data_IF_602135264239
#
_entry.id   IF_602135264239
#
_cell.length_a   1.000
_cell.length_b   1.000
_cell.length_c   1.000
_cell.angle_alpha   90.00
_cell.angle_beta   90.00
_cell.angle_gamma   90.00
#
_symmetry.space_group_name_H-M   'P 1'
#
loop_
_entity.id
_entity.type
_entity.pdbx_description
1 polymer ?
#
# COMPACT_ATOMS: atom_id res chain seq x y z
N UNK A 1 -55.77 6.99 -26.60
CA UNK A 1 -55.01 7.54 -25.55
C UNK A 1 -53.32 7.32 -25.55
N UNK A 2 -52.56 8.24 -25.51
CA UNK A 2 -51.21 8.36 -25.09
C UNK A 2 -50.91 8.44 -23.89
N UNK A 3 -50.42 7.22 -22.82
CA UNK A 3 -49.55 7.79 -21.53
C UNK A 3 -48.19 8.77 -21.28
N UNK A 4 -48.48 9.73 -21.15
CA UNK A 4 -47.81 10.86 -21.06
C UNK A 4 -45.96 10.61 -20.78
N UNK A 5 -45.42 9.66 -20.01
CA UNK A 5 -43.53 9.31 -19.63
C UNK A 5 -43.60 8.04 -20.15
N UNK A 6 -43.03 7.76 -21.25
CA UNK A 6 -42.32 6.62 -21.51
C UNK A 6 -40.83 6.12 -20.73
N UNK A 7 -40.62 5.67 -19.75
CA UNK A 7 -39.47 5.37 -19.31
C UNK A 7 -38.85 5.00 -20.26
N UNK A 8 -37.71 5.88 -21.22
CA UNK A 8 -36.81 5.77 -21.70
C UNK A 8 -35.34 6.12 -21.59
N UNK A 9 -35.30 6.22 -20.32
CA UNK A 9 -34.14 6.44 -19.89
C UNK A 9 -33.11 5.72 -19.33
N UNK A 10 -32.50 4.64 -19.63
CA UNK A 10 -31.14 3.89 -19.71
C UNK A 10 -31.75 2.63 -20.93
N UNK A 11 -30.67 2.94 -21.78
CA UNK A 11 -30.50 2.35 -23.25
C UNK A 11 -29.37 2.36 -22.52
N UNK A 12 -28.76 0.91 -21.12
CA UNK A 12 -27.88 0.45 -20.59
C UNK A 12 -27.02 -0.25 -22.14
N UNK A 13 -26.25 0.23 -23.11
CA UNK A 13 -25.89 -0.37 -23.67
C UNK A 13 -24.75 -1.26 -23.37
N UNK A 14 -23.90 -2.13 -23.78
CA UNK A 14 -22.58 -3.15 -23.57
C UNK A 14 -21.40 -2.08 -23.37
N UNK A 15 -21.40 -1.12 -23.86
CA UNK A 15 -20.61 -0.02 -23.53
C UNK A 15 -20.42 0.71 -22.02
N UNK A 16 -21.65 1.02 -21.58
CA UNK A 16 -22.03 1.70 -20.39
C UNK A 16 -21.74 0.60 -19.23
N UNK A 17 -22.11 -0.86 -19.61
CA UNK A 17 -21.75 -1.41 -18.42
C UNK A 17 -20.09 -1.78 -18.17
N UNK A 18 -19.34 -1.86 -19.48
CA UNK A 18 -17.86 -2.17 -19.27
C UNK A 18 -17.20 -0.86 -18.97
N UNK A 19 -17.94 0.52 -19.22
CA UNK A 19 -17.48 1.88 -18.53
C UNK A 19 -17.70 1.86 -17.06
N UNK A 20 -18.62 1.37 -16.41
CA UNK A 20 -18.84 1.27 -14.90
C UNK A 20 -18.27 -0.07 -14.33
N UNK A 21 -18.09 -0.77 -15.17
CA UNK A 21 -16.91 -2.23 -14.88
C UNK A 21 -15.64 -1.52 -14.45
N UNK A 22 -15.15 -0.55 -15.28
CA UNK A 22 -14.15 -0.31 -15.33
C UNK A 22 -13.73 1.13 -14.58
N UNK A 23 -14.54 1.81 -14.12
CA UNK A 23 -14.58 2.50 -13.35
C UNK A 23 -14.31 1.72 -11.84
N UNK A 24 -15.36 1.18 -11.46
CA UNK A 24 -15.58 0.43 -10.34
C UNK A 24 -14.16 -0.63 -10.51
N UNK A 25 -13.56 -0.97 -11.32
CA UNK A 25 -12.25 -1.81 -10.77
C UNK A 25 -11.26 -0.66 -10.52
N UNK A 26 -11.25 0.62 -11.54
CA UNK A 26 -10.05 1.82 -10.97
C UNK A 26 -10.33 2.11 -9.61
N UNK A 27 -11.78 2.53 -8.96
CA UNK A 27 -12.13 3.18 -8.10
C UNK A 27 -11.66 2.09 -6.83
N UNK A 28 -12.02 0.41 -6.97
CA UNK A 28 -11.39 -0.73 -5.96
C UNK A 28 -9.93 -0.30 -6.10
N UNK A 29 -9.51 -0.57 -6.45
CA UNK A 29 -7.82 -0.39 -7.05
C UNK A 29 -7.53 0.76 -5.92
N UNK A 30 -7.77 2.23 -6.29
CA UNK A 30 -7.56 3.21 -5.71
C UNK A 30 -8.02 3.35 -4.26
N UNK A 31 -8.98 2.34 -3.57
CA UNK A 31 -9.43 2.38 -2.48
C UNK A 31 -8.60 1.16 -1.65
N UNK A 32 -7.87 0.18 -2.70
CA UNK A 32 -7.03 -1.12 -1.69
C UNK A 32 -5.81 0.12 -2.01
N UNK A 33 -5.27 0.88 -2.78
CA UNK A 33 -4.07 1.79 -2.17
C UNK A 33 -4.45 2.71 -1.24
N UNK A 34 -4.98 3.14 -1.24
CA UNK A 34 -5.39 4.00 -0.04
C UNK A 34 -5.76 3.71 1.43
N UNK A 35 -6.37 2.26 1.70
CA UNK A 35 -7.09 1.81 2.60
C UNK A 35 -5.55 1.50 3.68
N UNK A 36 -5.47 2.26 4.73
CA UNK A 36 -4.54 1.62 5.72
C UNK A 36 -3.05 2.83 5.71
N UNK A 37 -3.40 3.76 4.92
CA UNK A 37 -2.83 4.52 4.64
C UNK A 37 -3.04 6.16 5.46
N UNK A 38 -2.17 7.27 6.14
CA UNK A 38 -2.80 8.39 6.46
C UNK A 38 -3.27 8.93 5.50
N UNK A 39 -3.10 8.95 4.38
CA UNK A 39 -3.90 9.19 2.81
C UNK A 39 -5.18 9.14 3.19
N UNK A 40 -5.87 8.22 3.39
CA UNK A 40 -7.36 7.58 3.31
C UNK A 40 -7.73 9.08 4.53
N UNK A 41 -7.48 9.24 5.79
CA UNK A 41 -7.77 10.14 6.64
C UNK A 41 -7.46 11.33 5.82
N UNK A 42 -6.72 12.06 5.37
CA UNK A 42 -6.50 13.39 4.38
C UNK A 42 -7.68 13.65 3.44
N UNK A 43 -8.00 12.67 3.23
CA UNK A 43 -8.82 12.29 2.00
C UNK A 43 -10.07 12.96 2.14
N UNK A 44 -10.44 11.87 3.26
CA UNK A 44 -11.29 12.10 3.89
C UNK A 44 -11.85 14.18 4.49
N UNK A 45 -10.60 13.91 5.07
CA UNK A 45 -10.84 15.53 5.75
C UNK A 45 -10.78 16.35 5.00
N UNK A 46 -10.29 16.12 3.59
CA UNK A 46 -10.31 17.62 2.66
C UNK A 46 -11.78 17.22 1.58
N UNK A 47 -12.27 15.94 1.50
CA UNK A 47 -13.77 15.77 1.02
C UNK A 47 -14.98 16.61 2.02
N UNK A 48 -14.77 16.59 3.17
CA UNK A 48 -15.46 16.82 4.47
C UNK A 48 -15.46 18.91 4.30
N UNK A 49 -14.63 19.11 4.18
CA UNK A 49 -14.24 20.69 3.68
C UNK A 49 -14.59 20.90 2.83
N UNK A 50 -14.61 20.03 1.65
CA UNK A 50 -15.15 20.47 0.15
C UNK A 50 -16.64 19.88 0.30
N UNK A 51 -17.37 19.25 1.18
CA UNK A 51 -18.71 19.38 1.73
C UNK A 51 -19.24 20.34 2.11
N UNK A 52 -18.77 21.27 2.94
CA UNK A 52 -18.75 22.16 3.92
C UNK A 52 -18.84 23.68 2.51
N UNK A 53 -17.73 23.90 2.13
CA UNK A 53 -17.70 24.99 1.00
C UNK A 53 -18.97 24.42 0.23
N UNK A 54 -19.44 23.38 -0.52
CA UNK A 54 -20.69 23.30 -1.27
C UNK A 54 -22.30 23.88 -0.22
N UNK A 55 -21.86 23.22 0.92
CA UNK A 55 -23.36 23.74 1.98
C UNK A 55 -23.44 25.24 2.00
N UNK A 56 -22.15 25.72 2.12
CA UNK A 56 -21.84 27.21 2.43
C UNK A 56 -22.34 28.12 1.03
N UNK A 57 -21.85 27.57 0.20
CA UNK A 57 -22.42 28.33 -1.37
C UNK A 57 -23.37 28.33 -1.97
N UNK A 58 -24.39 26.86 -1.31
CA UNK A 58 -25.77 26.72 -1.44
C UNK A 58 -26.79 27.69 -0.16
N UNK A 59 -26.15 27.63 1.07
CA UNK A 59 -26.66 28.91 1.54
C UNK A 59 -27.01 30.48 1.85
N UNK A 60 -25.77 30.97 0.45
CA UNK A 60 -25.59 32.24 -0.17
C UNK A 60 -24.51 32.97 0.95
N UNK A 61 -23.81 32.01 1.38
CA UNK A 61 -23.03 32.91 2.50
C UNK A 61 -21.73 33.70 1.60
N UNK A 62 -22.01 34.49 1.48
CA UNK A 62 -20.10 35.31 0.23
C UNK A 62 -19.38 35.26 0.68
N UNK A 63 -19.11 35.78 1.67
CA UNK A 63 -18.09 36.02 2.56
C UNK A 63 -17.04 34.77 2.59
N UNK A 64 -17.77 33.87 3.76
CA UNK A 64 -17.50 32.14 3.86
C UNK A 64 -17.53 31.56 2.68
N UNK A 65 -18.01 31.49 1.79
CA UNK A 65 -17.71 31.20 0.35
C UNK A 65 -16.83 31.07 -0.32
N UNK A 66 -16.02 33.09 -0.43
CA UNK A 66 -15.02 33.66 -0.76
C UNK A 66 -13.83 33.14 -0.14
N UNK A 67 -13.75 32.91 1.19
CA UNK A 67 -12.52 32.17 2.17
C UNK A 67 -12.47 31.63 1.84
N UNK A 68 -13.52 30.21 2.17
CA UNK A 68 -13.08 28.86 1.54
C UNK A 68 -12.84 28.70 0.27
N UNK A 69 -13.20 29.43 -1.13
CA UNK A 69 -12.69 29.02 -2.24
C UNK A 69 -11.74 29.51 -2.40
N UNK A 70 -10.71 30.42 -1.57
CA UNK A 70 -9.45 30.35 -1.64
C UNK A 70 -8.77 29.49 -1.28
N UNK A 71 -8.99 29.32 -0.03
CA UNK A 71 -8.77 27.67 0.78
C UNK A 71 -8.48 26.99 -0.04
N UNK A 72 -9.51 26.30 -0.80
CA UNK A 72 -9.85 25.30 -1.91
C UNK A 72 -9.21 25.02 -2.90
N UNK A 73 -8.86 26.54 -3.32
CA UNK A 73 -7.41 26.25 -4.32
C UNK A 73 -6.37 26.16 -4.15
N UNK A 74 -5.77 26.37 -2.92
CA UNK A 74 -4.73 26.48 -2.51
C UNK A 74 -4.29 25.09 -1.73
N UNK A 75 -5.73 24.46 -1.61
CA UNK A 75 -5.84 23.33 -0.84
C UNK A 75 -5.47 22.28 -2.13
N UNK A 76 -5.85 22.39 -3.28
CA UNK A 76 -5.89 21.53 -4.56
C UNK A 76 -3.90 21.33 -4.57
N UNK A 77 -3.58 22.18 -4.64
CA UNK A 77 -2.04 22.03 -4.59
C UNK A 77 -1.07 21.15 -3.05
N UNK A 78 -1.68 21.86 -1.93
CA UNK A 78 -1.78 20.85 -0.64
C UNK A 78 -1.90 19.45 -0.77
N UNK A 79 -2.63 19.35 -1.51
CA UNK A 79 -3.36 18.07 -1.75
C UNK A 79 -2.42 17.24 -2.78
N UNK A 80 -1.40 18.05 -3.86
CA UNK A 80 -1.08 16.93 -4.44
C UNK A 80 0.47 17.11 -3.84
N UNK A 81 1.12 18.06 -3.22
CA UNK A 81 2.14 17.95 -2.39
C UNK A 81 2.21 16.71 -1.01
N UNK A 82 1.02 16.18 -0.58
CA UNK A 82 0.79 15.56 0.57
C UNK A 82 0.92 14.23 0.02
N UNK A 83 -0.18 14.21 -1.36
CA UNK A 83 -0.26 12.76 -2.04
C UNK A 83 0.92 11.87 -3.11
N UNK A 84 2.01 12.99 -2.83
CA UNK A 84 3.52 13.04 -3.75
C UNK A 84 3.83 11.66 -3.54
N UNK A 85 3.57 11.70 -2.60
CA UNK A 85 4.75 9.86 -2.25
C UNK A 85 4.09 8.92 -2.61
N UNK A 86 2.86 8.62 -2.39
CA UNK A 86 1.47 7.76 -3.00
C UNK A 86 1.70 7.61 -4.40
N UNK A 87 1.36 8.75 -5.03
CA UNK A 87 1.77 8.90 -6.78
C UNK A 87 2.72 7.92 -7.33
N UNK A 88 4.16 8.61 -6.64
CA UNK A 88 5.14 8.20 -6.77
C UNK A 88 5.77 6.48 -6.61
N UNK A 89 4.64 6.04 -5.23
CA UNK A 89 4.66 4.61 -4.83
C UNK A 89 3.85 4.16 -6.01
N UNK A 90 3.00 4.47 -6.21
CA UNK A 90 1.87 3.73 -7.51
C UNK A 90 2.39 3.53 -8.67
N UNK A 91 3.43 4.56 -9.37
CA UNK A 91 4.13 4.51 -10.43
C UNK A 91 4.80 3.28 -10.24
N UNK A 92 5.73 3.37 -9.34
CA UNK A 92 7.19 2.48 -9.06
C UNK A 92 6.05 1.10 -9.31
N UNK A 93 5.03 0.86 -8.22
CA UNK A 93 4.29 -0.80 -8.61
C UNK A 93 3.55 -1.35 -9.82
N UNK A 94 3.30 -0.17 -10.61
CA UNK A 94 2.59 -0.05 -11.97
C UNK A 94 4.13 -0.73 -12.50
N UNK A 95 4.72 0.13 -12.76
CA UNK A 95 6.03 -0.46 -13.81
C UNK A 95 6.63 -1.63 -13.28
N UNK A 96 6.75 -1.77 -11.68
CA UNK A 96 7.17 -3.21 -11.61
C UNK A 96 6.23 -4.68 -12.42
N UNK A 97 4.80 -3.90 -12.21
CA UNK A 97 4.15 -4.96 -12.99
C UNK A 97 4.40 -5.20 -14.13
N UNK A 98 4.57 -3.96 -15.05
CA UNK A 98 5.16 -3.61 -16.60
C UNK A 98 5.77 -4.55 -16.92
N UNK A 99 7.14 -4.19 -16.24
CA UNK A 99 8.45 -4.26 -16.65
C UNK A 99 8.69 -6.22 -16.26
N UNK A 100 8.35 -6.90 -15.15
CA UNK A 100 7.94 -7.94 -14.53
C UNK A 100 7.30 -9.02 -15.76
N UNK A 101 7.10 -8.90 -16.60
CA UNK A 101 7.12 -10.07 -17.52
C UNK A 101 5.77 -11.09 -18.10
N UNK A 102 4.76 -10.53 -16.93
CA UNK A 102 3.58 -11.31 -16.74
C UNK A 102 2.28 -10.37 -17.64
N UNK A 103 1.95 -10.10 -18.55
CA UNK A 103 0.72 -9.55 -19.26
C UNK A 103 -0.61 -9.01 -18.34
N UNK A 104 -1.55 -8.64 -18.80
CA UNK A 104 -3.07 -9.00 -18.16
C UNK A 104 -3.72 -10.03 -17.22
N UNK A 105 -3.00 -10.94 -17.02
CA UNK A 105 -2.54 -12.32 -16.22
C UNK A 105 -1.76 -12.59 -14.76
N UNK A 106 -0.81 -11.53 -15.14
CA UNK A 106 0.28 -11.32 -13.90
C UNK A 106 -0.20 -10.66 -12.66
N UNK A 107 -1.49 -9.48 -12.87
CA UNK A 107 -1.94 -9.50 -11.31
C UNK A 107 -3.34 -10.47 -10.88
N UNK A 108 -3.52 -11.61 -11.37
CA UNK A 108 -4.03 -12.82 -10.47
C UNK A 108 -3.18 -13.59 -9.91
N UNK A 109 -2.09 -13.59 -11.02
CA UNK A 109 -1.03 -14.47 -10.22
C UNK A 109 -0.01 -13.98 -9.40
N UNK A 110 -0.46 -12.81 -8.63
CA UNK A 110 -0.26 -12.49 -7.11
C UNK A 110 -1.48 -13.25 -6.33
N UNK A 111 -0.93 -14.10 -6.57
CA UNK A 111 -1.64 -15.16 -5.76
C UNK A 111 -1.51 -14.62 -4.00
N UNK A 112 -3.02 -14.17 -3.46
CA UNK A 112 -3.57 -14.30 -2.58
C UNK A 112 -2.75 -15.38 -1.54
N UNK A 113 -1.99 -14.29 -0.81
CA UNK A 113 -0.90 -15.97 0.33
C UNK A 113 -0.93 -17.10 -0.68
N UNK A 114 0.30 -17.31 -0.67
CA UNK A 114 1.47 -18.11 -1.20
C UNK A 114 1.58 -18.45 0.24
N UNK A 115 0.95 -19.68 1.07
CA UNK A 115 0.56 -20.27 2.24
C UNK A 115 2.12 -20.88 1.88
N UNK A 116 3.06 -20.49 1.24
CA UNK A 116 4.43 -21.12 1.40
C UNK A 116 4.58 -21.00 3.68
N UNK A 117 4.40 -22.48 3.75
CA UNK A 117 4.37 -22.58 5.40
C UNK A 117 5.52 -22.60 5.72
N UNK A 118 5.66 -21.32 6.40
CA UNK A 118 7.41 -20.46 6.07
C UNK A 118 7.60 -21.63 7.57
N UNK A 119 8.52 -21.99 7.54
CA UNK A 119 9.16 -22.84 8.84
C UNK A 119 9.18 -22.45 9.34
N UNK A 120 8.57 -22.65 10.76
CA UNK A 120 8.24 -21.58 12.00
C UNK A 120 9.28 -22.03 12.92
N UNK A 121 10.12 -23.42 12.91
CA UNK A 121 10.52 -24.02 13.92
C UNK A 121 12.18 -23.58 13.50
N UNK A 122 12.44 -23.18 13.00
CA UNK A 122 14.32 -22.22 12.47
C UNK A 122 14.25 -20.69 13.33
N UNK A 123 13.14 -20.39 13.22
CA UNK A 123 12.83 -18.93 14.13
C UNK A 123 12.97 -19.28 15.58
N UNK A 124 11.97 -20.08 15.86
CA UNK A 124 11.64 -20.78 17.31
C UNK A 124 12.69 -21.18 17.93
N UNK A 125 13.53 -22.01 17.13
CA UNK A 125 14.78 -22.39 18.09
C UNK A 125 15.74 -21.32 18.04
N UNK A 126 15.76 -20.66 16.93
CA UNK A 126 16.87 -19.50 17.24
C UNK A 126 16.46 -18.44 18.22
N UNK A 127 15.40 -17.87 18.24
CA UNK A 127 15.15 -17.12 19.31
C UNK A 127 15.18 -17.46 20.85
N UNK A 128 15.10 -18.99 20.82
CA UNK A 128 15.08 -19.34 22.25
C UNK A 128 16.74 -19.31 22.18
N UNK A 129 17.63 -19.67 21.54
CA UNK A 129 19.07 -19.70 21.67
C UNK A 129 19.40 -18.68 22.12
N UNK A 130 18.86 -17.70 21.04
CA UNK A 130 19.08 -15.99 21.10
C UNK A 130 19.25 -15.47 22.64
N UNK A 131 17.61 -15.87 23.28
CA UNK A 131 17.32 -15.34 24.22
C UNK A 131 18.03 -16.15 25.53
N UNK A 132 18.64 -17.36 25.42
CA UNK A 132 18.93 -17.86 26.30
C UNK A 132 20.80 -16.82 26.63
N UNK A 133 21.77 -16.33 25.49
CA UNK A 133 22.55 -15.68 25.31
C UNK A 133 22.55 -14.28 25.32
N UNK A 134 21.32 -13.70 25.85
CA UNK A 134 20.48 -12.35 25.84
C UNK A 134 21.20 -11.84 24.93
N UNK A 135 20.66 -11.72 23.88
CA UNK A 135 21.51 -11.29 22.40
C UNK A 135 19.87 -11.18 21.57
N UNK A 136 20.19 -9.51 21.27
CA UNK A 136 18.83 -8.70 20.73
C UNK A 136 18.73 -9.53 19.58
N UNK A 137 16.98 -9.49 18.72
CA UNK A 137 17.10 -10.09 17.75
C UNK A 137 15.82 -9.11 17.24
N UNK A 138 15.82 -8.64 15.90
CA UNK A 138 14.94 -8.13 15.03
C UNK A 138 14.34 -8.64 13.33
N UNK A 139 13.49 -9.42 13.79
CA UNK A 139 12.98 -9.91 12.64
C UNK A 139 11.52 -9.58 11.74
N UNK A 140 11.55 -9.55 10.56
CA UNK A 140 10.67 -8.88 10.01
C UNK A 140 9.72 -10.09 8.88
N UNK A 141 8.32 -10.18 9.39
CA UNK A 141 8.32 -10.68 8.18
C UNK A 141 6.94 -9.80 7.34
N UNK A 142 7.19 -9.89 6.26
CA UNK A 142 6.32 -8.67 4.86
C UNK A 142 5.24 -10.10 4.65
N UNK A 143 4.29 -9.68 4.61
CA UNK A 143 2.62 -9.60 4.61
C UNK A 143 2.40 -9.02 3.51
N UNK A 144 1.15 -8.77 3.21
CA UNK A 144 0.33 -7.85 2.42
C UNK A 144 0.96 -6.51 2.16
N UNK A 145 1.50 -5.92 2.48
CA UNK A 145 2.85 -4.67 2.65
C UNK A 145 3.97 -5.24 2.12
N UNK A 146 4.61 -4.67 0.86
CA UNK A 146 5.83 -5.16 0.15
C UNK A 146 7.09 -3.91 1.32
N UNK A 147 8.13 -4.97 1.84
CA UNK A 147 9.25 -4.23 2.60
C UNK A 147 10.43 -4.40 2.01
N UNK A 148 10.42 -4.14 0.29
CA UNK A 148 11.53 -4.10 -0.49
C UNK A 148 12.20 -2.53 0.14
N UNK A 149 11.97 -1.73 0.04
CA UNK A 149 12.39 -0.46 -0.03
C UNK A 149 13.03 -0.44 1.42
N UNK A 150 12.75 -0.94 2.57
CA UNK A 150 13.48 -1.08 3.71
C UNK A 150 14.48 -2.12 3.18
N UNK A 151 14.51 -3.09 2.44
CA UNK A 151 15.27 -4.43 1.97
C UNK A 151 16.60 -3.50 1.24
N UNK A 152 16.00 -2.70 0.16
CA UNK A 152 17.44 -1.74 -0.09
C UNK A 152 18.32 -1.11 1.16
N UNK A 153 17.96 -0.28 2.11
CA UNK A 153 18.98 -0.08 3.28
C UNK A 153 19.38 -1.16 3.65
N UNK A 154 19.99 -2.38 3.67
CA UNK A 154 20.85 -3.21 4.65
C UNK A 154 21.16 -4.12 3.38
N UNK A 155 22.34 -4.97 3.74
CA UNK A 155 22.56 -6.20 2.99
C UNK A 155 21.86 -7.38 2.79
N UNK A 156 21.88 -6.98 0.89
CA UNK A 156 21.01 -7.96 0.24
C UNK A 156 21.69 -9.77 0.70
N UNK A 157 20.93 -10.28 0.81
CA UNK A 157 21.14 -12.02 1.02
C UNK A 157 20.65 -12.79 0.09
N UNK A 158 19.44 -12.87 0.07
CA UNK A 158 18.59 -13.46 -0.88
C UNK A 158 18.99 -15.40 -0.50
N UNK A 159 18.62 -15.78 0.49
CA UNK A 159 19.01 -16.86 1.46
C UNK A 159 17.90 -17.81 2.15
N UNK A 160 18.74 -19.22 2.49
CA UNK A 160 16.88 -19.93 2.48
C UNK A 160 17.41 -19.81 4.21
N UNK A 161 16.38 -19.78 4.99
CA UNK A 161 16.18 -19.44 6.31
C UNK A 161 16.91 -21.32 6.87
N UNK A 162 17.30 -21.02 8.19
CA UNK A 162 18.25 -21.85 8.71
C UNK A 162 18.41 -21.08 10.65
N UNK A 163 18.38 -22.26 11.24
CA UNK A 163 18.40 -21.56 12.82
C UNK A 163 20.45 -21.21 12.60
N UNK A 164 20.87 -21.74 12.09
CA UNK A 164 22.58 -21.33 11.81
C UNK A 164 22.52 -19.90 11.28
N UNK A 165 21.93 -19.79 10.71
CA UNK A 165 22.30 -18.51 9.53
C UNK A 165 21.93 -17.58 10.46
N UNK A 166 20.38 -17.62 11.31
CA UNK A 166 19.86 -16.26 12.66
C UNK A 166 20.78 -16.10 12.92
N UNK A 167 21.61 -17.37 13.95
CA UNK A 167 22.16 -17.41 15.13
C UNK A 167 23.80 -16.20 14.36
N UNK A 168 24.28 -17.21 13.28
CA UNK A 168 25.02 -16.24 12.56
C UNK A 168 24.82 -14.42 12.63
N UNK A 169 23.68 -13.67 11.87
CA UNK A 169 23.42 -12.90 11.43
C UNK A 169 23.33 -11.92 13.26
N UNK A 170 22.40 -12.43 13.91
CA UNK A 170 22.44 -11.94 15.09
C UNK A 170 23.29 -11.74 16.16
N UNK A 171 24.50 -12.53 15.56
CA UNK A 171 26.02 -12.65 16.68
C UNK A 171 26.65 -11.19 17.07
N UNK A 172 26.94 -11.08 18.34
CA UNK A 172 27.56 -9.21 18.58
C UNK A 172 28.69 -9.27 17.45
N UNK A 173 29.54 -9.96 17.22
CA UNK A 173 30.36 -9.83 16.50
C UNK A 173 30.17 -9.25 14.94
N UNK A 174 29.37 -10.33 14.12
CA UNK A 174 28.66 -10.20 12.92
C UNK A 174 28.57 -8.58 12.52
N UNK A 175 29.28 -7.95 11.43
CA UNK A 175 28.67 -6.91 10.70
C UNK A 175 27.29 -6.41 10.58
N UNK A 176 26.20 -8.15 10.54
CA UNK A 176 24.93 -8.29 10.00
C UNK A 176 23.84 -8.13 10.99
N UNK A 177 24.16 -7.64 12.35
CA UNK A 177 23.96 -8.08 13.92
C UNK A 177 22.90 -6.86 13.90
N UNK A 178 23.87 -5.58 13.49
CA UNK A 178 23.09 -4.18 13.87
C UNK A 178 21.94 -4.30 12.68
N UNK A 179 20.49 -4.06 13.34
CA UNK A 179 19.62 -3.93 12.41
C UNK A 179 18.19 -4.89 12.13
N UNK A 180 17.44 -4.75 11.58
CA UNK A 180 16.19 -5.85 11.10
C UNK A 180 16.81 -6.82 9.80
N UNK A 181 16.38 -7.89 10.44
CA UNK A 181 16.20 -9.08 9.32
C UNK A 181 14.82 -9.04 8.55
N UNK A 182 14.79 -8.94 7.41
CA UNK A 182 13.57 -9.03 6.33
C UNK A 182 13.26 -10.22 5.76
N UNK A 183 12.33 -10.89 5.80
CA UNK A 183 11.70 -12.68 5.60
C UNK A 183 10.51 -11.84 4.46
N UNK A 184 10.61 -12.19 3.39
CA UNK A 184 10.23 -12.33 2.19
C UNK A 184 9.81 -13.66 1.49
N UNK A 185 8.59 -13.86 0.71
CA UNK A 185 8.33 -14.92 0.08
C UNK A 185 9.26 -16.36 0.53
N UNK A 186 9.03 -16.67 1.98
CA UNK A 186 9.83 -17.56 2.67
C UNK A 186 10.83 -17.54 2.39
N UNK A 187 11.72 -16.76 2.00
CA UNK A 187 13.56 -16.45 1.68
C UNK A 187 13.79 -15.26 2.93
N UNK A 188 14.93 -15.37 3.28
CA UNK A 188 15.67 -13.95 4.07
C UNK A 188 16.34 -12.89 2.87
N UNK A 189 15.59 -12.32 2.85
CA UNK A 189 15.85 -10.98 1.62
C UNK A 189 16.89 -10.63 1.82
N UNK A 190 16.96 -9.31 3.28
CA UNK A 190 18.01 -9.00 3.64
C UNK A 190 18.49 -9.03 4.73
N UNK A 191 19.49 -8.11 5.72
CA UNK A 191 19.80 -8.40 7.13
C UNK A 191 20.50 -6.79 7.42
N UNK A 192 20.58 -6.41 8.62
CA UNK A 192 20.70 -4.60 8.56
C UNK A 192 20.01 -3.85 8.13
N UNK A 193 18.85 -3.99 8.00
CA UNK A 193 18.39 -3.25 7.45
C UNK A 193 17.86 -1.92 8.22
N UNK A 194 17.47 -0.95 8.18
CA UNK A 194 16.97 0.54 9.14
C UNK A 194 15.65 0.21 9.02
N UNK A 195 14.68 0.25 9.80
CA UNK A 195 13.10 0.23 9.67
C UNK A 195 12.63 1.71 10.18
#
# INVERSE_FOLDING_TARGET
MNLPYPFYFLRVGLVDVADVLLVTVLLYQLYKLLRGSVALNVALGGLSLYLIYLLVNVLGLGLLSDILGEFMSVGVLASIILFQQEIRRFLVNVGKVALEGGGPLGWWRRDAGSDTRLPLAPFVEAAKTLATQETGALICFARASDLSAYAESGDLLDAEISKRLLLAIFQKTSPLHDGAVIISQGRLQAARCIL
#
